data_IF_517515586403
#
_entry.id   IF_517515586403
#
_cell.length_a   1.000
_cell.length_b   1.000
_cell.length_c   1.000
_cell.angle_alpha   90.00
_cell.angle_beta   90.00
_cell.angle_gamma   90.00
#
_symmetry.space_group_name_H-M   'P 1'
#
loop_
_entity.id
_entity.type
_entity.pdbx_description
1 polymer ?
#
# COMPACT_ATOMS: atom_id res chain seq x y z
N UNK A 1 0.99 -2.26 22.39
CA UNK A 1 -0.22 -1.26 22.70
C UNK A 1 -1.47 -1.97 22.06
N UNK A 2 -2.48 -1.34 23.49
CA UNK A 2 -4.27 -1.98 23.24
C UNK A 2 -4.15 -2.05 21.74
N UNK A 3 -4.58 -2.89 21.17
CA UNK A 3 -4.91 -3.12 19.66
C UNK A 3 -3.74 -3.35 18.61
N UNK A 4 -2.78 -3.59 18.74
CA UNK A 4 -1.67 -3.94 18.01
C UNK A 4 -2.11 -4.83 16.92
N UNK A 5 -1.11 -5.20 15.78
CA UNK A 5 -1.57 -6.00 14.78
C UNK A 5 -0.82 -7.44 15.09
N UNK A 6 -1.58 -8.30 15.31
CA UNK A 6 -1.41 -9.62 15.76
C UNK A 6 -1.82 -10.44 14.51
N UNK A 7 -1.12 -11.81 14.96
CA UNK A 7 -1.61 -13.10 13.60
C UNK A 7 -2.51 -12.18 13.03
N UNK A 8 -3.50 -12.51 13.89
CA UNK A 8 -5.43 -13.28 13.47
C UNK A 8 -5.65 -11.89 12.83
N UNK A 9 -5.48 -10.68 13.82
CA UNK A 9 -6.24 -9.67 13.13
C UNK A 9 -5.60 -9.12 11.70
N UNK A 10 -4.10 -9.18 11.17
CA UNK A 10 -3.77 -9.28 10.30
C UNK A 10 -4.23 -9.91 9.06
N UNK A 11 -4.20 -11.16 9.70
CA UNK A 11 -4.68 -12.08 8.30
C UNK A 11 -6.17 -11.79 8.16
N UNK A 12 -7.31 -11.52 8.95
CA UNK A 12 -8.28 -11.10 9.41
C UNK A 12 -8.59 -10.03 7.75
N UNK A 13 -7.64 -8.73 8.19
CA UNK A 13 -7.34 -7.45 7.26
C UNK A 13 -6.94 -8.04 5.84
N UNK A 14 -6.88 -8.95 5.93
CA UNK A 14 -5.51 -9.28 4.71
C UNK A 14 -6.85 -10.56 4.06
N UNK A 15 -7.49 -10.63 4.36
CA UNK A 15 -8.88 -11.38 4.16
C UNK A 15 -9.88 -10.81 3.00
N UNK A 16 -10.30 -9.30 3.61
CA UNK A 16 -11.03 -7.87 3.20
C UNK A 16 -10.03 -7.41 2.44
N UNK A 17 -8.67 -7.05 2.31
CA UNK A 17 -7.79 -6.74 1.20
C UNK A 17 -7.70 -5.24 1.04
N UNK A 18 -9.01 -4.41 1.23
CA UNK A 18 -9.27 -3.22 1.13
C UNK A 18 -9.49 -2.41 2.32
N UNK A 19 -9.16 -0.85 2.25
CA UNK A 19 -9.98 -0.08 3.42
C UNK A 19 -10.20 1.53 2.83
N UNK A 20 -11.31 1.43 3.28
CA UNK A 20 -11.27 3.07 3.12
C UNK A 20 -10.71 4.09 3.76
N UNK A 21 -9.70 5.38 2.93
CA UNK A 21 -9.51 6.24 3.92
C UNK A 21 -9.26 7.37 3.40
N UNK A 22 -9.16 8.01 4.63
CA UNK A 22 -9.59 9.90 3.92
C UNK A 22 -8.49 10.51 3.77
N UNK A 23 -8.25 11.40 2.25
CA UNK A 23 -7.62 11.96 1.58
C UNK A 23 -6.44 12.87 2.40
N UNK A 24 -6.82 13.01 3.26
CA UNK A 24 -6.43 14.23 4.49
C UNK A 24 -4.88 13.05 5.08
N UNK A 25 -5.65 11.79 5.48
CA UNK A 25 -4.36 10.50 6.02
C UNK A 25 -3.38 10.40 4.58
N UNK A 26 -3.69 10.58 4.00
CA UNK A 26 -2.96 9.86 2.24
C UNK A 26 -1.86 11.03 2.05
N UNK A 27 -1.77 12.33 2.87
CA UNK A 27 -0.88 13.28 2.57
C UNK A 27 0.71 13.31 2.86
N UNK A 28 1.70 13.89 1.85
CA UNK A 28 2.79 13.48 2.36
C UNK A 28 3.37 12.06 1.48
N UNK A 29 2.34 11.36 0.80
CA UNK A 29 3.21 10.26 -0.02
C UNK A 29 3.27 8.92 1.21
N UNK A 30 2.30 8.61 1.83
CA UNK A 30 1.81 7.20 2.61
C UNK A 30 0.87 6.50 1.36
N UNK A 31 0.24 7.00 0.10
CA UNK A 31 -0.06 6.43 -0.37
C UNK A 31 0.93 5.34 -1.42
N UNK A 32 0.87 4.24 -2.24
CA UNK A 32 1.62 3.92 -3.32
C UNK A 32 0.57 3.66 -4.38
N UNK A 33 1.15 3.34 -6.03
CA UNK A 33 0.50 3.36 -6.80
C UNK A 33 1.13 2.05 -7.21
N UNK A 34 0.65 0.94 -7.41
CA UNK A 34 1.47 -0.40 -8.14
C UNK A 34 1.51 -0.06 -9.83
N UNK A 35 2.66 -0.32 -10.55
CA UNK A 35 2.58 -0.50 -12.25
C UNK A 35 2.27 -1.93 -12.29
N UNK A 36 2.79 -3.16 -11.54
CA UNK A 36 3.22 -4.22 -12.48
C UNK A 36 1.90 -5.12 -10.94
N UNK A 37 1.76 -6.27 -11.74
CA UNK A 37 1.06 -7.91 -11.35
C UNK A 37 -0.40 -7.23 -11.12
N UNK A 38 -1.31 -7.85 -10.38
CA UNK A 38 -2.48 -7.56 -10.19
C UNK A 38 -3.25 -6.24 -9.79
N UNK A 39 -2.29 -5.97 -9.26
CA UNK A 39 -2.71 -4.93 -8.43
C UNK A 39 -2.86 -3.57 -9.08
N UNK A 40 -2.34 -3.19 -10.46
CA UNK A 40 -1.70 -2.62 -10.99
C UNK A 40 -2.99 -1.82 -11.31
N UNK A 41 -2.80 -0.57 -11.86
CA UNK A 41 -3.52 0.91 -11.65
C UNK A 41 -3.97 1.09 -10.29
N UNK A 42 -4.26 0.07 -9.21
CA UNK A 42 -4.60 0.44 -8.11
C UNK A 42 -3.96 1.04 -6.99
N UNK A 43 -4.50 1.74 -6.11
CA UNK A 43 -3.50 2.08 -4.82
C UNK A 43 -3.33 1.49 -4.01
N UNK A 44 -2.70 1.65 -2.45
CA UNK A 44 -2.32 0.55 -1.68
C UNK A 44 -1.88 1.76 -0.08
N UNK A 45 -2.14 1.55 0.74
CA UNK A 45 -1.89 1.99 1.73
C UNK A 45 -1.37 0.93 2.67
N UNK A 46 -0.13 1.55 3.58
CA UNK A 46 0.50 0.14 4.59
C UNK A 46 0.39 0.50 5.82
N UNK A 47 -0.12 -0.26 6.73
CA UNK A 47 0.00 0.09 7.97
C UNK A 47 0.78 -0.98 9.21
N UNK A 48 1.79 -0.77 10.20
CA UNK A 48 2.44 -1.20 11.05
C UNK A 48 2.36 -1.06 12.42
N UNK A 49 2.58 -2.13 12.85
CA UNK A 49 2.39 -2.06 14.45
C UNK A 49 2.80 -3.45 14.99
N UNK A 50 3.34 -3.66 16.26
CA UNK A 50 3.13 -5.11 16.72
C UNK A 50 4.34 -6.19 15.84
N UNK A 51 5.37 -4.98 15.36
CA UNK A 51 6.42 -5.75 14.31
C UNK A 51 5.92 -6.25 13.40
N UNK A 52 4.52 -5.76 12.87
CA UNK A 52 3.85 -6.79 11.65
C UNK A 52 3.31 -5.38 10.36
N UNK A 53 3.25 -5.92 9.45
CA UNK A 53 2.48 -4.73 8.39
C UNK A 53 1.51 -5.65 7.94
N UNK A 54 0.76 -5.05 7.32
CA UNK A 54 -0.50 -5.27 6.24
C UNK A 54 -0.68 -4.27 5.39
N UNK A 55 -1.00 -4.55 4.28
CA UNK A 55 -0.65 -3.59 2.95
C UNK A 55 -2.39 -4.02 2.55
N UNK A 56 -3.58 -2.96 2.07
CA UNK A 56 -4.30 -2.81 2.18
C UNK A 56 -4.66 -1.87 0.92
N UNK A 57 -5.31 -2.31 -0.43
CA UNK A 57 -5.69 -1.53 -1.31
C UNK A 57 -7.10 -0.55 -1.21
N UNK A 58 -6.53 0.55 -1.25
CA UNK A 58 -7.62 2.28 -0.86
C UNK A 58 -8.99 1.77 -1.72
N UNK A 59 -10.06 1.20 -1.23
CA UNK A 59 -11.91 1.46 -2.02
C UNK A 59 -12.52 2.28 -0.90
N UNK A 60 -13.05 3.20 -1.09
CA UNK A 60 -13.78 3.88 -0.56
C UNK A 60 -15.42 2.84 -0.25
N UNK A 61 -15.44 2.18 -0.97
CA UNK A 61 -16.52 0.73 -0.69
C UNK A 61 -16.31 -0.18 -0.18
N UNK A 62 -15.08 -0.07 1.06
CA UNK A 62 -14.92 -1.02 1.72
C UNK A 62 -15.63 -0.74 3.25
N UNK A 63 -15.50 -2.27 3.56
CA UNK A 63 -16.06 -2.49 5.00
C UNK A 63 -15.45 -2.11 6.07
N UNK A 64 -14.10 -1.87 5.86
CA UNK A 64 -12.87 -1.02 6.93
C UNK A 64 -12.62 0.01 6.33
N UNK A 65 -12.36 0.54 7.88
CA UNK A 65 -12.01 2.29 7.50
C UNK A 65 -10.84 2.95 8.19
N UNK A 66 -9.96 3.44 7.78
CA UNK A 66 -8.74 4.18 8.42
C UNK A 66 -9.09 5.45 9.13
N UNK A 67 -9.25 5.86 10.36
CA UNK A 67 -9.45 6.66 11.01
C UNK A 67 -7.89 7.27 12.11
N UNK A 68 -8.18 8.61 12.06
CA UNK A 68 -7.04 8.75 12.74
C UNK A 68 -7.25 8.92 14.51
N UNK A 69 -5.88 8.21 14.98
CA UNK A 69 -6.00 7.94 16.36
C UNK A 69 -4.75 8.78 17.24
N UNK A 70 -4.95 9.18 18.06
CA UNK A 70 -3.73 10.26 19.00
C UNK A 70 -2.48 9.69 18.38
N UNK A 71 -1.53 10.80 17.88
CA UNK A 71 -0.28 9.97 16.74
C UNK A 71 -0.41 8.56 15.88
N UNK A 72 -0.87 7.94 15.50
CA UNK A 72 -0.97 6.43 15.05
C UNK A 72 -2.37 6.93 14.15
N UNK A 73 -3.43 5.33 13.69
CA UNK A 73 -4.02 5.30 13.15
C UNK A 73 -5.11 3.98 13.44
N UNK A 74 -6.42 4.07 13.62
CA UNK A 74 -6.69 2.85 13.85
C UNK A 74 -7.83 2.25 12.56
N UNK A 75 -7.75 1.38 12.50
CA UNK A 75 -8.78 0.59 11.73
C UNK A 75 -10.05 0.08 12.34
N UNK A 76 -11.03 0.69 11.57
CA UNK A 76 -12.80 -0.28 11.87
C UNK A 76 -13.13 -1.18 11.38
N UNK A 77 -14.15 -1.43 11.83
CA UNK A 77 -15.16 -2.03 11.04
C UNK A 77 -16.21 -2.03 12.07
N UNK A 78 -17.81 -1.58 11.53
CA UNK A 78 -18.56 -1.41 12.66
C UNK A 78 -18.89 -0.81 13.98
N UNK A 79 -17.80 -0.10 13.70
CA UNK A 79 -17.64 0.78 14.82
C UNK A 79 -16.57 -0.51 16.05
N UNK A 80 -15.89 -1.75 15.94
CA UNK A 80 -14.85 -1.88 16.42
C UNK A 80 -13.41 -1.53 15.72
N UNK A 81 -12.36 -1.56 16.72
CA UNK A 81 -11.08 -1.53 16.64
C UNK A 81 -10.58 -2.52 16.46
N UNK A 82 -10.43 -2.83 14.99
CA UNK A 82 -9.38 -4.57 14.60
C UNK A 82 -8.35 -4.61 14.41
N UNK A 83 -7.57 -3.11 14.70
CA UNK A 83 -6.15 -3.11 15.02
C UNK A 83 -6.06 -1.57 14.90
N UNK A 84 -4.94 -0.86 15.38
CA UNK A 84 -4.07 0.24 15.57
C UNK A 84 -2.60 0.43 15.49
N UNK A 85 -2.10 1.19 14.37
CA UNK A 85 -0.95 1.22 13.88
C UNK A 85 -0.46 2.44 13.47
N UNK A 86 0.80 2.69 12.90
CA UNK A 86 1.32 3.79 12.30
C UNK A 86 1.08 3.65 10.18
N UNK A 87 0.81 4.47 9.74
CA UNK A 87 0.46 4.48 8.12
C UNK A 87 2.01 4.56 7.63
N UNK A 88 2.68 3.57 6.95
CA UNK A 88 4.32 3.56 6.49
C UNK A 88 4.29 3.76 5.52
N UNK A 89 5.46 4.93 5.33
CA UNK A 89 5.95 5.15 4.14
C UNK A 89 6.21 4.01 3.10
N UNK A 90 5.45 4.31 1.87
CA UNK A 90 6.32 3.21 0.58
C UNK A 90 7.46 3.86 0.06
N UNK A 91 8.44 3.47 -0.30
CA UNK A 91 9.64 3.68 -0.77
C UNK A 91 9.40 3.33 -2.72
N UNK A 92 10.50 2.67 -3.31
CA UNK A 92 9.32 1.95 -4.46
C UNK A 92 9.00 0.96 -4.32
N UNK A 93 7.19 1.01 -4.39
CA UNK A 93 6.11 0.41 -4.36
C UNK A 93 6.01 -0.41 -2.66
N UNK A 94 7.13 -0.64 -2.11
CA UNK A 94 6.71 -1.11 -0.58
C UNK A 94 8.26 -0.51 0.15
N UNK A 95 7.31 -0.20 1.85
CA UNK A 95 8.09 0.37 2.71
C UNK A 95 9.43 -0.28 3.09
N UNK A 96 10.35 0.40 2.90
CA UNK A 96 12.01 -0.57 3.80
C UNK A 96 12.66 -0.94 2.12
N UNK A 97 12.12 -1.39 1.08
CA UNK A 97 12.20 -1.58 0.14
C UNK A 97 11.95 -1.02 -1.26
N UNK A 98 13.64 -0.63 -2.04
CA UNK A 98 13.11 -0.28 -3.56
C UNK A 98 13.05 -1.60 -4.43
N UNK A 99 11.43 -1.63 -4.83
CA UNK A 99 10.99 -2.80 -5.83
C UNK A 99 10.43 -1.62 -6.94
N UNK A 100 11.20 -1.82 -8.40
CA UNK A 100 11.12 -1.10 -8.87
C UNK A 100 10.57 -2.41 -10.29
N UNK A 101 9.40 -1.48 -10.87
CA UNK A 101 8.46 -1.92 -12.05
C UNK A 101 9.45 -1.03 -13.40
N UNK A 102 10.76 -1.64 -13.90
CA UNK A 102 11.00 -1.34 -14.98
C UNK A 102 10.22 -0.86 -16.41
N UNK A 103 9.21 -2.10 -16.51
CA UNK A 103 8.62 -1.86 -17.96
C UNK A 103 7.16 -1.89 -17.30
N UNK A 104 6.10 -0.86 -17.39
CA UNK A 104 4.98 -0.75 -16.95
C UNK A 104 3.80 -1.25 -18.23
N UNK A 105 4.60 -2.05 -18.86
CA UNK A 105 4.14 -2.66 -20.15
C UNK A 105 4.52 -4.45 -20.28
N UNK A 106 3.43 -5.11 -20.53
CA UNK A 106 3.98 -6.18 -20.43
C UNK A 106 2.94 -6.77 -22.14
N UNK A 107 3.71 -8.27 -22.86
CA UNK A 107 3.33 -8.71 -23.43
C UNK A 107 2.19 -9.73 -23.34
N UNK A 108 2.61 -10.07 -22.25
CA UNK A 108 2.05 -11.60 -21.14
C UNK A 108 0.38 -11.21 -20.81
N UNK A 109 -0.52 -11.88 -21.42
CA UNK A 109 -1.87 -11.33 -21.25
C UNK A 109 -2.65 -12.35 -19.77
N UNK A 110 -2.00 -12.31 -19.04
CA UNK A 110 -2.11 -13.16 -17.51
C UNK A 110 -3.42 -12.99 -17.28
N UNK A 111 -4.33 -13.70 -16.80
CA UNK A 111 -5.65 -13.56 -16.73
C UNK A 111 -6.28 -12.38 -15.76
N UNK A 112 -5.59 -12.43 -14.46
CA UNK A 112 -5.41 -11.55 -13.08
C UNK A 112 -4.53 -10.25 -13.42
N UNK A 113 -3.94 -10.21 -14.33
CA UNK A 113 -3.02 -9.32 -14.40
C UNK A 113 -3.67 -8.11 -15.77
N UNK A 114 -3.93 -6.75 -15.01
CA UNK A 114 -4.35 -5.72 -15.98
C UNK A 114 -3.58 -4.64 -16.69
N UNK A 115 -1.87 -5.22 -16.28
CA UNK A 115 -0.79 -4.18 -16.74
C UNK A 115 -0.68 -4.21 -18.34
N UNK A 116 -1.49 -5.22 -19.06
CA UNK A 116 -1.46 -4.89 -20.81
C UNK A 116 -2.30 -4.14 -21.09
N UNK A 117 -3.49 -3.82 -20.41
CA UNK A 117 -4.01 -2.87 -20.95
C UNK A 117 -3.90 -1.71 -20.28
N UNK A 118 -2.80 -1.10 -19.05
CA UNK A 118 -2.79 -0.13 -18.84
C UNK A 118 -1.92 1.05 -19.65
N UNK A 119 -1.58 0.78 -20.67
CA UNK A 119 -0.45 1.14 -21.32
C UNK A 119 0.32 1.89 -20.76
N UNK A 120 1.24 1.69 -19.23
CA UNK A 120 2.14 2.35 -18.70
C UNK A 120 3.57 2.69 -19.98
N UNK A 121 4.81 3.27 -18.80
CA UNK A 121 5.98 3.92 -20.29
C UNK A 121 6.77 2.58 -19.68
N UNK A 122 8.15 2.80 -20.24
CA UNK A 122 9.61 1.55 -19.77
C UNK A 122 10.42 2.89 -19.32
N UNK A 123 10.84 2.60 -18.06
CA UNK A 123 11.39 3.57 -17.73
C UNK A 123 12.71 3.65 -18.05
N UNK A 124 13.48 4.92 -18.07
CA UNK A 124 15.00 4.75 -18.58
C UNK A 124 16.03 4.62 -17.30
N UNK A 125 17.15 4.41 -17.69
CA UNK A 125 18.23 4.33 -16.32
C UNK A 125 18.18 5.98 -15.65
N UNK A 126 17.82 6.35 -16.06
CA UNK A 126 18.55 7.87 -15.36
C UNK A 126 17.25 8.15 -14.88
N UNK A 127 15.46 7.58 -14.48
CA UNK A 127 14.70 7.87 -14.10
C UNK A 127 14.56 6.36 -12.75
N UNK A 128 15.28 5.19 -13.12
CA UNK A 128 15.62 4.45 -12.50
C UNK A 128 16.99 4.75 -11.14
N UNK A 129 17.69 5.41 -11.52
CA UNK A 129 18.84 5.33 -10.56
C UNK A 129 18.09 6.44 -9.69
N UNK A 130 17.66 7.70 -10.33
CA UNK A 130 16.55 8.60 -9.32
C UNK A 130 16.18 8.04 -8.60
N UNK A 131 15.03 6.95 -9.11
CA UNK A 131 14.22 6.24 -7.93
C UNK A 131 14.67 5.56 -6.62
N UNK A 132 16.17 5.10 -7.37
CA UNK A 132 17.07 4.08 -6.09
C UNK A 132 17.91 5.05 -5.27
N UNK A 133 18.14 6.52 -5.66
CA UNK A 133 18.63 7.66 -5.13
C UNK A 133 17.95 7.68 -3.96
N UNK A 134 16.69 8.23 -4.64
CA UNK A 134 15.37 8.38 -3.65
C UNK A 134 14.85 7.46 -2.11
N UNK A 135 15.38 6.11 -3.06
CA UNK A 135 14.41 4.87 -1.64
C UNK A 135 16.07 5.38 -1.12
N UNK A 136 17.02 5.01 -1.70
CA UNK A 136 18.11 5.15 -0.39
C UNK A 136 18.48 6.62 0.84
N UNK A 137 17.89 7.78 0.47
CA UNK A 137 17.74 8.93 1.29
C UNK A 137 16.87 8.64 2.18
N UNK A 138 15.86 8.12 1.71
CA UNK A 138 14.50 8.19 2.12
C UNK A 138 14.11 7.16 3.27
N UNK A 139 14.82 5.93 3.19
CA UNK A 139 14.52 4.46 3.74
C UNK A 139 15.02 4.27 4.64
#
# INVERSE_FOLDING_TARGET
MDHDLTAESKAYLVSIGSVAVDESLLAGGLKTSATAGPGAGGSSVFITSGGRRVRLSINPASSLRIVPREGDVAIMQGGEIIAAGRLERPLCHCPRQAYITVSERCIYNCLFCPVPRLEGKVKTIEEIVRMVDGAARTG
#
